data_IF_534141954517
#
_entry.id   IF_534141954517
#
_cell.length_a   1.000
_cell.length_b   1.000
_cell.length_c   1.000
_cell.angle_alpha   90.00
_cell.angle_beta   90.00
_cell.angle_gamma   90.00
#
_symmetry.space_group_name_H-M   'P 1'
#
loop_
_entity.id
_entity.type
_entity.pdbx_description
1 polymer ?
#
# COMPACT_ATOMS: atom_id res chain seq x y z
N UNK A 1 -18.63 -2.77 5.16
CA UNK A 1 -16.95 -2.59 5.27
C UNK A 1 -16.18 -3.51 5.49
N UNK A 2 -15.58 -4.87 5.07
CA UNK A 2 -14.63 -5.76 5.80
C UNK A 2 -12.91 -5.41 5.33
N UNK A 3 -12.46 -5.49 6.30
CA UNK A 3 -10.94 -5.29 5.51
C UNK A 3 -10.01 -6.23 6.90
N UNK A 4 -8.71 -7.16 6.71
CA UNK A 4 -8.24 -7.61 7.69
C UNK A 4 -7.48 -9.02 7.23
N UNK A 5 -6.25 -9.44 7.65
CA UNK A 5 -6.19 -10.38 7.35
C UNK A 5 -7.12 -11.52 7.76
N UNK A 6 -7.27 -12.36 6.33
CA UNK A 6 -7.82 -13.97 6.42
C UNK A 6 -7.54 -14.64 7.26
N UNK A 7 -6.21 -15.44 6.69
CA UNK A 7 -5.92 -16.93 7.16
C UNK A 7 -4.37 -16.69 6.90
N UNK A 8 -3.63 -17.74 7.66
CA UNK A 8 -2.40 -18.07 7.48
C UNK A 8 -2.49 -19.44 6.78
N UNK A 9 -1.86 -18.97 5.25
CA UNK A 9 -1.41 -20.47 4.20
C UNK A 9 0.04 -20.41 4.22
N UNK A 10 0.45 -21.78 4.72
CA UNK A 10 1.96 -22.15 4.65
C UNK A 10 2.78 -21.80 3.59
N UNK A 11 2.07 -22.48 2.49
CA UNK A 11 2.81 -22.22 1.14
C UNK A 11 3.00 -21.35 0.12
N UNK A 12 2.30 -20.36 1.03
CA UNK A 12 2.21 -18.97 -0.06
C UNK A 12 3.92 -18.27 0.58
N UNK A 13 4.47 -19.01 1.54
CA UNK A 13 6.32 -18.09 1.85
C UNK A 13 5.52 -16.49 2.10
N UNK A 14 6.49 -15.61 1.39
CA UNK A 14 5.74 -14.09 1.70
C UNK A 14 4.87 -13.38 0.26
N UNK A 15 4.27 -14.46 -0.57
CA UNK A 15 3.33 -14.02 -1.21
C UNK A 15 2.33 -13.94 -0.66
N UNK A 16 1.60 -12.43 -0.67
CA UNK A 16 0.41 -12.32 0.01
C UNK A 16 -1.01 -12.46 -1.28
N UNK A 17 -2.14 -13.29 -1.20
CA UNK A 17 -3.17 -13.14 -2.30
C UNK A 17 -3.88 -12.34 -1.52
N UNK A 18 -4.44 -11.26 -2.29
CA UNK A 18 -5.99 -10.46 -1.73
C UNK A 18 -7.33 -10.51 -2.68
N UNK A 19 -8.21 -11.17 -2.10
CA UNK A 19 -9.65 -11.28 -3.17
C UNK A 19 -10.40 -9.92 -2.18
N UNK A 20 -10.96 -9.08 -3.77
CA UNK A 20 -11.95 -8.14 -3.17
C UNK A 20 -12.60 -8.31 -4.17
N UNK A 21 -14.29 -7.93 -3.46
CA UNK A 21 -15.72 -7.85 -4.47
C UNK A 21 -16.06 -6.35 -3.68
N UNK A 22 -16.12 -5.88 -4.87
CA UNK A 22 -17.04 -4.63 -4.81
C UNK A 22 -18.41 -4.66 -5.23
N UNK A 23 -19.02 -3.89 -4.53
CA UNK A 23 -20.83 -4.15 -4.77
C UNK A 23 -21.55 -2.32 -5.01
N UNK A 24 -21.71 -2.02 -5.86
CA UNK A 24 -22.23 -0.96 -6.12
C UNK A 24 -23.44 -0.79 -6.95
N UNK A 25 -23.75 0.80 -7.52
CA UNK A 25 -25.04 0.89 -8.76
C UNK A 25 -24.47 1.88 -9.17
N UNK A 26 -25.36 1.72 -10.43
CA UNK A 26 -24.68 2.57 -11.57
C UNK A 26 -25.54 3.39 -12.08
N UNK A 27 -26.03 4.63 -13.30
CA UNK A 27 -27.19 5.21 -13.27
C UNK A 27 -28.54 4.33 -13.61
N UNK A 28 -29.09 5.32 -12.73
CA UNK A 28 -30.74 4.54 -12.59
C UNK A 28 -30.82 2.97 -11.22
N UNK A 29 -29.86 3.04 -10.48
CA UNK A 29 -29.90 2.19 -9.48
C UNK A 29 -29.52 0.76 -9.78
N UNK A 30 -29.15 0.47 -10.95
CA UNK A 30 -28.97 -0.97 -12.11
C UNK A 30 -27.29 -1.39 -10.89
N UNK A 31 -27.63 -2.44 -10.50
CA UNK A 31 -26.69 -3.02 -9.87
C UNK A 31 -25.58 -3.28 -10.53
N UNK A 32 -24.16 -3.19 -10.12
CA UNK A 32 -22.76 -3.38 -10.82
C UNK A 32 -21.91 -4.25 -9.59
N UNK A 33 -21.12 -5.11 -10.06
CA UNK A 33 -20.51 -5.68 -9.45
C UNK A 33 -19.25 -5.62 -9.88
N UNK A 34 -17.76 -5.60 -8.91
CA UNK A 34 -16.59 -6.12 -9.29
C UNK A 34 -15.60 -7.09 -8.44
N UNK A 35 -15.04 -7.60 -8.74
CA UNK A 35 -14.52 -9.31 -8.06
C UNK A 35 -12.80 -8.92 -8.78
N UNK A 36 -11.99 -8.80 -7.98
CA UNK A 36 -10.97 -9.08 -8.41
C UNK A 36 -9.84 -9.84 -7.34
N UNK A 37 -8.79 -10.65 -7.98
CA UNK A 37 -7.70 -11.13 -7.16
C UNK A 37 -6.24 -10.68 -7.37
N UNK A 38 -5.35 -10.08 -6.73
CA UNK A 38 -4.26 -9.82 -6.84
C UNK A 38 -3.31 -10.53 -5.75
N UNK A 39 -2.45 -10.99 -6.22
CA UNK A 39 -1.11 -11.42 -5.73
C UNK A 39 0.31 -10.77 -6.01
N UNK A 40 0.62 -11.07 -5.14
CA UNK A 40 2.51 -10.17 -5.00
C UNK A 40 3.16 -10.75 -4.39
N UNK A 41 4.40 -10.75 -4.15
CA UNK A 41 5.37 -10.96 -2.76
C UNK A 41 5.24 -9.46 -2.02
N UNK A 42 5.03 -9.85 -0.40
CA UNK A 42 4.92 -8.67 0.18
C UNK A 42 5.74 -8.14 0.37
N UNK A 43 7.05 -8.74 0.88
CA UNK A 43 8.39 -7.81 1.21
C UNK A 43 8.82 -6.90 -0.13
N UNK A 44 9.13 -7.78 -0.82
CA UNK A 44 9.69 -6.90 -2.59
C UNK A 44 8.84 -5.82 -2.71
N UNK A 45 7.72 -6.11 -2.52
CA UNK A 45 6.54 -5.25 -3.15
C UNK A 45 6.79 -3.49 -2.80
N UNK A 46 7.45 -3.91 -1.20
CA UNK A 46 7.87 -2.48 -0.60
C UNK A 46 9.34 -1.44 -0.48
N UNK A 47 10.43 -2.91 -0.93
CA UNK A 47 11.66 -2.75 -1.20
C UNK A 47 12.17 -1.49 -2.07
N UNK A 48 11.54 -1.58 -3.22
CA UNK A 48 11.95 -0.15 -4.00
C UNK A 48 11.31 0.85 -3.40
N UNK A 49 10.44 1.02 -2.69
CA UNK A 49 10.16 2.42 -1.96
C UNK A 49 10.75 2.42 -0.86
N UNK A 50 11.50 1.41 0.09
CA UNK A 50 12.19 2.17 1.22
C UNK A 50 13.84 2.95 0.46
N UNK A 51 14.01 1.87 -0.63
CA UNK A 51 15.21 2.46 -1.12
C UNK A 51 15.46 3.87 -1.34
N UNK A 52 14.14 4.70 -1.95
CA UNK A 52 14.03 5.95 -2.02
C UNK A 52 13.51 7.03 -0.97
N UNK A 53 12.80 6.09 0.11
CA UNK A 53 12.52 7.31 1.07
C UNK A 53 13.95 7.03 1.83
N UNK A 54 14.55 6.02 2.19
CA UNK A 54 16.10 6.46 2.63
C UNK A 54 17.21 7.44 1.94
N UNK A 55 17.03 7.20 0.68
CA UNK A 55 17.38 8.49 -0.47
C UNK A 55 17.31 10.09 0.11
N UNK A 56 15.57 9.87 -0.01
CA UNK A 56 15.06 11.39 0.67
C UNK A 56 15.33 11.25 2.08
N UNK A 57 15.65 10.96 3.25
CA UNK A 57 16.06 11.05 4.19
C UNK A 57 17.60 11.33 4.40
N UNK A 58 18.37 10.80 3.42
CA UNK A 58 20.09 11.48 3.24
C UNK A 58 19.68 12.87 2.49
N UNK A 59 18.62 13.01 1.75
CA UNK A 59 19.03 14.69 0.97
C UNK A 59 18.93 15.40 2.20
N UNK A 60 17.54 14.97 3.05
CA UNK A 60 17.12 16.00 3.61
C UNK A 60 18.73 16.28 4.88
N UNK A 61 18.91 15.20 5.29
CA UNK A 61 20.42 15.59 5.94
C UNK A 61 20.77 15.97 5.60
N UNK A 62 21.74 15.81 4.20
CA UNK A 62 22.58 16.88 3.78
C UNK A 62 22.36 18.03 3.87
N UNK A 63 20.77 18.67 3.54
CA UNK A 63 20.65 19.68 3.51
C UNK A 63 20.26 20.54 4.73
N UNK A 64 20.52 19.85 6.01
CA UNK A 64 20.23 20.52 7.29
C UNK A 64 19.08 20.41 7.57
N UNK A 65 18.06 19.84 6.65
CA UNK A 65 16.45 19.76 7.22
C UNK A 65 16.30 18.30 8.36
N UNK A 66 15.67 19.01 8.91
CA UNK A 66 14.97 18.45 10.42
C UNK A 66 13.22 17.83 10.19
N UNK A 67 13.04 17.12 11.10
CA UNK A 67 11.68 16.84 10.88
C UNK A 67 11.47 15.72 10.22
N UNK A 68 10.10 15.30 10.12
CA UNK A 68 8.89 14.73 8.61
C UNK A 68 9.66 15.59 7.79
N UNK A 69 10.23 14.86 6.52
CA UNK A 69 9.91 15.28 4.86
C UNK A 69 8.70 15.16 4.84
N UNK A 70 7.84 16.03 4.64
CA UNK A 70 6.04 15.84 4.27
C UNK A 70 5.89 15.00 2.94
N UNK A 71 6.77 15.87 1.42
CA UNK A 71 6.94 15.31 0.64
C UNK A 71 6.68 14.02 0.53
N UNK A 72 8.22 13.42 0.71
CA UNK A 72 8.67 11.85 0.57
C UNK A 72 7.26 11.03 1.42
N UNK A 73 7.40 11.68 2.77
CA UNK A 73 6.61 11.03 3.34
C UNK A 73 4.80 10.51 3.11
N UNK A 74 4.58 11.36 2.58
CA UNK A 74 3.18 11.33 1.94
C UNK A 74 2.92 10.57 0.64
N UNK A 75 4.19 10.67 -0.09
CA UNK A 75 4.30 9.19 -1.10
C UNK A 75 4.52 7.67 -0.86
N UNK A 76 5.62 7.54 0.22
CA UNK A 76 5.91 6.33 0.42
C UNK A 76 5.69 5.68 1.66
N UNK A 77 4.33 6.75 2.95
CA UNK A 77 4.16 6.36 3.93
C UNK A 77 2.54 5.65 4.09
N UNK A 78 2.16 4.90 4.49
CA UNK A 78 0.36 4.67 4.60
C UNK A 78 -0.03 5.60 5.24
N UNK A 79 0.75 6.18 6.10
CA UNK A 79 0.43 7.01 7.33
C UNK A 79 1.24 8.14 7.41
N UNK A 80 1.29 8.98 6.70
CA UNK A 80 1.64 10.32 6.46
C UNK A 80 1.87 11.27 8.17
N UNK A 81 2.55 12.39 8.55
CA UNK A 81 2.02 12.91 9.49
C UNK A 81 1.13 14.16 9.01
N UNK A 82 0.43 14.28 8.43
CA UNK A 82 -0.41 15.33 7.50
C UNK A 82 -0.81 14.52 6.70
#
# INVERSE_FOLDING_TARGET
VHIGPSDYVAWLDDRKWAYVRLEGRAFGDVPLNLEYKLEVWDSPNSAGVIIDAVRAAKIAKDRGIGGPILSASSYFMKSPPV
#
